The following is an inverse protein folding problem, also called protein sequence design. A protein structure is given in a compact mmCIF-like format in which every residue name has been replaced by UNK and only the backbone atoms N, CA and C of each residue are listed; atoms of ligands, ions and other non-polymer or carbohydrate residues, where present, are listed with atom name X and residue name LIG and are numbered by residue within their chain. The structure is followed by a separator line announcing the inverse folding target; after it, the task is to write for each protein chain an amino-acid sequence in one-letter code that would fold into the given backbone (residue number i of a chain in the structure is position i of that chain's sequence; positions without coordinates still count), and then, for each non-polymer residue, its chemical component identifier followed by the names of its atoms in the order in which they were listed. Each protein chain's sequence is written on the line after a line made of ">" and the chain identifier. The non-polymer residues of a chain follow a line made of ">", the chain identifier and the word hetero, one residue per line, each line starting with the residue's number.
data_IF_976632581236
#
_entry.id   IF_976632581236
#
_cell.length_a   1.000
_cell.length_b   1.000
_cell.length_c   1.000
_cell.angle_alpha   90.00
_cell.angle_beta   90.00
_cell.angle_gamma   90.00
#
_symmetry.space_group_name_H-M   'P 1'
#
loop_
_entity.id
_entity.type
_entity.pdbx_description
1 polymer ?
#
# COMPACT_ATOMS: atom_id res chain seq x y z
N UNK A 1 -12.06 -2.49 -72.53
CA UNK A 1 -11.91 -0.54 -71.94
C UNK A 1 -11.21 -1.06 -70.90
N UNK A 2 -9.85 -0.59 -71.17
CA UNK A 2 -8.85 -0.73 -70.29
C UNK A 2 -8.73 0.85 -69.40
N UNK A 3 -8.75 0.55 -67.96
CA UNK A 3 -9.09 1.70 -67.12
C UNK A 3 -7.46 2.29 -66.70
N UNK A 4 -7.32 3.16 -67.30
CA UNK A 4 -6.33 3.95 -67.73
C UNK A 4 -5.88 4.47 -66.12
N UNK A 5 -5.77 3.56 -65.35
CA UNK A 5 -5.26 3.94 -63.79
C UNK A 5 -3.58 3.27 -63.56
N UNK A 6 -2.96 4.59 -63.12
CA UNK A 6 -1.76 4.22 -62.72
C UNK A 6 -1.33 3.83 -61.18
N UNK A 7 -0.97 1.86 -61.24
CA UNK A 7 -0.84 1.67 -59.60
C UNK A 7 -0.37 2.38 -58.56
N UNK A 8 1.39 3.37 -59.20
CA UNK A 8 1.89 3.98 -58.32
C UNK A 8 0.68 4.88 -57.56
N UNK A 9 -0.20 5.13 -57.96
CA UNK A 9 -1.40 6.72 -56.83
C UNK A 9 -2.04 5.32 -55.94
N UNK A 10 -2.11 3.87 -55.65
CA UNK A 10 -2.61 3.22 -55.07
C UNK A 10 -1.33 2.88 -53.86
N UNK A 11 -0.27 3.14 -54.04
CA UNK A 11 0.80 2.32 -53.00
C UNK A 11 1.52 3.54 -52.52
N UNK A 12 1.50 4.60 -53.04
CA UNK A 12 2.64 5.94 -52.47
C UNK A 12 1.51 6.39 -51.02
N UNK A 13 0.95 5.73 -50.29
CA UNK A 13 -0.09 6.83 -49.38
C UNK A 13 0.13 5.89 -47.79
N UNK A 14 1.04 4.75 -47.66
CA UNK A 14 0.97 4.38 -46.29
C UNK A 14 2.15 5.22 -45.44
N UNK A 15 2.28 6.24 -44.96
CA UNK A 15 2.80 6.87 -43.98
C UNK A 15 3.19 5.83 -42.76
N UNK A 16 3.88 5.68 -42.81
CA UNK A 16 4.33 4.99 -41.50
C UNK A 16 5.03 5.84 -40.66
N UNK A 17 4.45 6.11 -39.25
CA UNK A 17 4.83 7.65 -38.28
C UNK A 17 5.58 6.32 -37.33
N UNK A 18 6.65 6.51 -37.19
CA UNK A 18 7.79 5.87 -35.92
C UNK A 18 8.09 6.78 -35.39
N UNK A 19 7.72 6.53 -33.98
CA UNK A 19 8.41 7.54 -32.80
C UNK A 19 9.48 6.55 -32.47
N UNK A 20 10.51 7.27 -32.41
CA UNK A 20 11.68 6.42 -31.65
C UNK A 20 11.52 6.49 -30.09
N UNK A 21 11.34 5.20 -29.85
CA UNK A 21 11.51 5.18 -28.57
C UNK A 21 12.66 5.46 -27.90
N UNK A 22 13.21 6.36 -27.35
CA UNK A 22 14.03 7.27 -26.61
C UNK A 22 15.60 6.45 -26.43
N UNK A 23 15.66 4.82 -25.98
CA UNK A 23 16.77 4.03 -25.01
C UNK A 23 16.63 2.78 -26.14
N UNK A 24 15.51 2.32 -26.83
CA UNK A 24 15.19 1.24 -27.51
C UNK A 24 14.38 -0.17 -27.04
N UNK A 25 14.27 -1.07 -27.13
CA UNK A 25 13.10 -2.04 -26.87
C UNK A 25 13.89 -2.56 -25.24
N UNK A 26 12.67 -2.62 -24.59
CA UNK A 26 13.42 -2.84 -23.00
C UNK A 26 12.52 -2.10 -22.31
N UNK A 27 12.01 -0.68 -22.79
CA UNK A 27 11.47 0.42 -21.96
C UNK A 27 9.57 -0.23 -22.09
N UNK A 28 9.54 0.08 -19.99
CA UNK A 28 7.76 -0.29 -19.62
C UNK A 28 8.00 -1.94 -19.73
N UNK A 29 9.13 -2.68 -19.60
CA UNK A 29 9.39 -4.06 -19.70
C UNK A 29 10.03 -4.02 -18.44
N UNK A 30 9.19 -5.04 -17.35
CA UNK A 30 9.77 -4.52 -15.90
C UNK A 30 10.79 -5.59 -15.61
N UNK A 31 10.37 -6.72 -16.44
CA UNK A 31 11.62 -8.09 -16.13
C UNK A 31 12.91 -7.34 -17.18
N UNK A 32 12.58 -6.24 -17.50
CA UNK A 32 14.38 -5.69 -18.16
C UNK A 32 14.52 -4.79 -17.52
N UNK A 33 13.55 -3.66 -16.93
CA UNK A 33 14.05 -2.56 -16.60
C UNK A 33 14.27 -2.07 -14.67
N UNK A 34 13.59 -3.80 -14.09
CA UNK A 34 13.05 -3.42 -12.60
C UNK A 34 14.34 -4.63 -12.19
N UNK A 35 13.99 -5.54 -12.92
CA UNK A 35 14.72 -6.93 -12.78
C UNK A 35 15.69 -6.96 -12.98
N UNK A 36 16.54 -6.43 -13.97
CA UNK A 36 18.19 -5.89 -14.40
C UNK A 36 18.29 -7.31 -16.12
N UNK A 37 17.36 -8.09 -16.62
CA UNK A 37 17.54 -9.31 -17.21
C UNK A 37 17.90 -8.24 -18.48
N UNK A 38 18.82 -8.53 -19.24
CA UNK A 38 19.16 -8.28 -20.78
C UNK A 38 18.55 -9.21 -21.57
N UNK A 39 17.59 -8.91 -23.00
CA UNK A 39 17.13 -9.43 -23.74
C UNK A 39 18.19 -10.60 -24.61
N UNK A 40 17.60 -11.56 -25.04
CA UNK A 40 19.11 -12.65 -25.63
C UNK A 40 19.83 -11.76 -26.95
N UNK A 41 20.56 -11.78 -27.08
CA UNK A 41 21.43 -10.90 -28.78
C UNK A 41 20.64 -11.11 -29.98
N UNK A 42 20.16 -12.49 -29.77
CA UNK A 42 19.90 -12.86 -31.46
C UNK A 42 18.86 -12.61 -31.44
N UNK A 43 17.55 -12.45 -30.31
CA UNK A 43 16.11 -11.44 -30.40
C UNK A 43 16.59 -10.18 -30.33
N UNK A 44 17.27 -9.63 -29.86
CA UNK A 44 17.15 -7.80 -29.59
C UNK A 44 18.88 -7.78 -29.34
N UNK A 45 19.70 -7.25 -30.89
CA UNK A 45 20.43 -6.62 -30.77
C UNK A 45 21.00 -5.82 -29.90
N UNK A 46 20.33 -4.61 -30.29
CA UNK A 46 20.68 -2.82 -29.04
C UNK A 46 19.42 -2.73 -28.32
N UNK A 47 19.75 -3.01 -27.16
CA UNK A 47 18.70 -2.51 -25.94
C UNK A 47 19.61 -1.43 -25.15
N UNK A 48 18.56 -0.83 -24.78
CA UNK A 48 19.23 0.49 -23.54
C UNK A 48 20.71 0.48 -22.89
N UNK A 49 20.54 -0.94 -22.22
CA UNK A 49 22.15 -1.16 -21.63
C UNK A 49 23.13 -0.86 -22.78
N UNK A 50 23.13 -2.20 -23.88
CA UNK A 50 23.95 -1.60 -24.72
C UNK A 50 24.11 -0.63 -25.63
N UNK A 51 23.30 -0.09 -25.61
CA UNK A 51 23.49 1.48 -26.11
C UNK A 51 24.64 2.35 -25.63
N UNK A 52 23.81 2.25 -24.06
CA UNK A 52 24.85 2.67 -23.19
C UNK A 52 26.71 2.51 -22.77
N UNK A 53 26.72 1.26 -22.51
CA UNK A 53 28.31 0.79 -23.02
C UNK A 53 28.52 0.66 -24.51
N UNK A 54 28.31 0.81 -25.27
CA UNK A 54 28.97 1.42 -26.76
C UNK A 54 29.30 2.69 -26.38
N UNK A 55 28.28 3.39 -26.29
CA UNK A 55 28.58 5.10 -26.11
C UNK A 55 30.05 5.15 -24.99
N UNK A 56 29.96 4.41 -23.80
CA UNK A 56 31.05 4.59 -22.95
C UNK A 56 32.40 4.25 -23.66
N UNK A 57 32.20 3.10 -24.18
CA UNK A 57 33.23 2.38 -24.72
C UNK A 57 33.88 3.24 -26.08
N UNK A 58 32.71 3.56 -26.73
CA UNK A 58 33.95 5.37 -27.68
C UNK A 58 34.01 6.21 -26.83
N UNK A 59 33.50 6.87 -26.15
CA UNK A 59 34.31 8.05 -25.16
C UNK A 59 35.53 7.13 -24.54
N UNK A 60 35.43 5.83 -24.18
CA UNK A 60 36.74 5.51 -23.81
C UNK A 60 37.74 5.01 -24.23
N UNK A 61 37.39 4.82 -25.53
CA UNK A 61 38.53 4.81 -26.61
C UNK A 61 38.52 6.03 -27.68
N UNK A 62 38.30 7.10 -27.49
CA UNK A 62 37.96 8.33 -28.17
C UNK A 62 37.48 8.44 -29.04
N UNK A 63 36.94 7.22 -29.73
CA UNK A 63 36.23 7.34 -30.98
C UNK A 63 34.99 8.53 -30.57
N UNK A 64 34.51 8.38 -29.74
CA UNK A 64 33.88 9.60 -29.58
C UNK A 64 34.33 10.48 -28.39
N UNK A 65 34.15 11.97 -29.21
CA UNK A 65 34.98 13.03 -27.82
C UNK A 65 33.75 13.63 -27.77
N UNK A 66 33.73 13.69 -26.74
CA UNK A 66 32.70 14.70 -25.70
C UNK A 66 33.24 15.86 -25.44
N UNK A 67 34.41 16.14 -25.17
CA UNK A 67 35.38 17.31 -24.52
C UNK A 67 35.45 18.69 -25.15
N UNK A 68 34.82 18.89 -26.64
CA UNK A 68 34.67 19.86 -27.45
C UNK A 68 33.26 20.60 -26.67
N UNK A 69 32.09 19.76 -26.53
CA UNK A 69 30.71 20.33 -26.37
C UNK A 69 30.73 20.60 -24.84
N UNK A 70 31.86 20.36 -23.68
CA UNK A 70 31.95 20.71 -22.37
C UNK A 70 32.36 22.02 -22.85
N UNK A 71 31.50 22.86 -22.09
CA UNK A 71 31.68 24.28 -22.14
C UNK A 71 31.57 24.51 -20.46
N UNK A 72 31.18 24.15 -19.15
CA UNK A 72 30.94 24.57 -17.95
C UNK A 72 31.14 23.38 -17.31
N UNK A 73 31.96 23.23 -16.06
CA UNK A 73 32.45 21.99 -15.26
C UNK A 73 31.48 22.94 -13.59
N UNK A 74 30.93 22.37 -12.91
CA UNK A 74 30.13 22.18 -11.90
C UNK A 74 30.60 21.55 -10.97
N UNK A 75 31.00 22.12 -9.44
CA UNK A 75 30.68 20.85 -8.31
C UNK A 75 29.52 20.20 -7.80
N UNK A 76 29.04 18.87 -7.70
CA UNK A 76 27.41 18.99 -8.01
C UNK A 76 26.80 20.11 -6.69
N UNK A 77 27.65 20.32 -6.12
CA UNK A 77 26.95 21.40 -4.65
C UNK A 77 26.76 22.41 -5.32
N UNK A 78 27.32 23.06 -6.45
CA UNK A 78 26.64 24.00 -7.01
C UNK A 78 25.68 23.81 -8.36
N UNK A 79 25.04 22.67 -8.38
CA UNK A 79 24.20 22.53 -9.46
C UNK A 79 22.89 23.50 -9.49
N UNK A 80 22.72 23.99 -8.85
CA UNK A 80 21.79 25.01 -9.10
C UNK A 80 21.99 26.33 -10.21
N UNK A 81 23.76 26.43 -9.77
CA UNK A 81 24.06 27.70 -10.49
C UNK A 81 24.00 26.78 -12.30
N UNK A 82 24.49 25.75 -12.23
CA UNK A 82 24.31 24.77 -13.61
C UNK A 82 23.17 25.03 -14.31
N UNK A 83 22.21 24.91 -13.70
CA UNK A 83 20.89 24.63 -13.79
C UNK A 83 20.05 25.64 -14.68
N UNK A 84 20.85 27.10 -13.72
CA UNK A 84 20.30 28.70 -14.47
C UNK A 84 20.36 28.76 -15.63
N UNK A 85 22.12 28.28 -16.53
CA UNK A 85 22.83 28.46 -17.59
C UNK A 85 21.72 27.77 -18.45
N UNK A 86 20.83 26.89 -18.39
CA UNK A 86 20.32 26.35 -19.23
C UNK A 86 19.33 26.91 -20.83
N UNK A 87 19.07 28.02 -20.35
CA UNK A 87 18.37 28.67 -20.89
C UNK A 87 19.30 29.77 -21.81
N UNK A 88 20.47 29.77 -22.09
CA UNK A 88 22.01 30.23 -22.75
C UNK A 88 22.08 29.32 -23.80
N UNK A 89 22.13 30.10 -25.15
CA UNK A 89 22.22 29.15 -26.11
C UNK A 89 24.20 28.97 -26.38
N UNK A 90 24.64 29.86 -25.76
CA UNK A 90 26.14 29.69 -25.84
C UNK A 90 26.80 28.54 -24.88
N UNK A 91 25.78 27.78 -23.98
CA UNK A 91 25.79 26.88 -23.09
C UNK A 91 25.84 25.31 -24.15
N UNK A 92 26.60 24.59 -24.78
CA UNK A 92 26.74 23.15 -25.10
C UNK A 92 26.58 22.02 -24.12
N UNK A 93 27.22 22.04 -22.88
CA UNK A 93 27.50 21.08 -22.33
C UNK A 93 27.96 21.26 -21.14
N UNK A 94 27.21 20.66 -19.64
CA UNK A 94 27.74 20.95 -18.17
C UNK A 94 27.69 19.62 -17.97
N UNK A 95 29.12 19.78 -17.31
CA UNK A 95 29.30 18.22 -16.15
C UNK A 95 29.27 19.07 -14.83
N UNK A 96 28.34 18.16 -14.38
CA UNK A 96 28.45 18.03 -12.73
C UNK A 96 29.49 17.20 -12.04
N UNK A 97 30.98 17.61 -11.63
CA UNK A 97 31.50 17.07 -10.99
C UNK A 97 30.87 16.61 -9.59
N UNK A 98 31.19 15.34 -9.24
CA UNK A 98 31.04 14.51 -7.87
C UNK A 98 32.28 14.29 -6.89
N UNK A 99 32.93 15.38 -6.31
CA UNK A 99 34.19 15.10 -6.03
C UNK A 99 34.51 13.82 -4.90
N UNK A 100 35.10 13.26 -5.00
CA UNK A 100 35.72 11.95 -4.21
C UNK A 100 34.99 12.07 -2.77
N UNK A 101 34.00 11.95 -2.53
CA UNK A 101 33.26 11.90 -1.46
C UNK A 101 33.73 10.94 -0.65
N UNK A 102 34.35 10.63 1.02
CA UNK A 102 34.66 9.33 1.25
C UNK A 102 33.56 8.19 0.99
N UNK A 103 33.95 7.21 0.92
CA UNK A 103 32.97 6.11 0.31
C UNK A 103 31.64 5.96 1.57
N UNK A 104 32.10 6.44 2.73
CA UNK A 104 31.37 6.44 3.57
C UNK A 104 29.92 7.44 3.76
N UNK A 105 30.28 8.47 3.16
CA UNK A 105 29.41 9.27 3.15
C UNK A 105 28.17 9.18 1.97
N UNK A 106 28.67 8.26 1.07
CA UNK A 106 28.32 8.05 -0.21
C UNK A 106 27.01 6.90 0.05
N UNK A 107 27.28 6.16 0.95
CA UNK A 107 26.47 5.00 1.56
C UNK A 107 25.81 5.53 2.86
N UNK A 108 25.88 6.72 3.32
CA UNK A 108 25.00 7.31 3.91
C UNK A 108 22.86 7.08 3.41
N UNK A 109 22.55 6.43 4.24
CA UNK A 109 21.00 6.29 3.93
C UNK A 109 19.86 7.51 4.52
N UNK A 110 20.43 7.85 5.58
CA UNK A 110 19.90 8.77 6.33
C UNK A 110 20.27 10.65 6.14
N UNK A 111 19.17 11.36 6.06
CA UNK A 111 19.21 12.65 6.01
C UNK A 111 18.57 13.39 6.88
N UNK A 112 19.03 14.42 7.78
CA UNK A 112 18.66 15.33 8.28
C UNK A 112 17.27 15.93 7.68
N UNK A 113 16.41 16.42 7.95
CA UNK A 113 15.10 17.62 7.54
C UNK A 113 14.66 18.76 8.19
N UNK A 114 14.42 17.88 9.70
CA UNK A 114 14.00 19.06 10.71
C UNK A 114 14.68 18.89 12.05
N UNK A 115 15.61 20.15 12.44
CA UNK A 115 16.11 19.96 13.82
C UNK A 115 14.44 20.34 14.71
N UNK A 116 14.56 18.80 15.12
CA UNK A 116 13.21 18.74 16.27
C UNK A 116 13.81 18.85 17.57
N UNK A 117 13.41 19.59 18.50
CA UNK A 117 14.24 19.72 20.06
C UNK A 117 13.72 18.57 20.60
N UNK A 118 14.78 17.29 20.76
CA UNK A 118 15.03 16.73 21.62
C UNK A 118 13.61 16.56 22.67
N UNK A 119 12.35 15.99 23.23
CA UNK A 119 11.33 15.76 23.97
C UNK A 119 11.98 14.48 24.55
N UNK A 120 11.97 14.26 25.93
CA UNK A 120 12.45 13.22 26.42
C UNK A 120 11.59 12.07 26.00
N UNK A 121 11.96 11.21 25.38
CA UNK A 121 11.15 9.89 24.72
C UNK A 121 10.80 9.06 26.13
N UNK A 122 9.48 8.95 26.64
CA UNK A 122 9.09 7.80 27.06
C UNK A 122 8.45 6.80 26.31
N UNK A 123 8.09 6.02 27.37
CA UNK A 123 7.40 4.37 26.56
C UNK A 123 6.08 4.63 26.19
N UNK A 124 5.46 6.50 27.05
CA UNK A 124 4.22 6.47 26.70
C UNK A 124 3.93 8.11 25.38
N UNK A 125 5.24 8.37 25.14
CA UNK A 125 5.31 9.36 24.23
C UNK A 125 5.46 8.50 22.65
N UNK A 126 4.28 8.45 21.74
CA UNK A 126 4.43 7.40 20.52
C UNK A 126 5.55 8.21 19.51
N UNK A 127 6.69 8.18 19.10
CA UNK A 127 7.34 8.26 18.42
C UNK A 127 7.99 7.53 17.24
N UNK A 128 7.49 7.51 16.32
CA UNK A 128 6.84 6.96 15.00
C UNK A 128 7.66 7.20 13.81
N UNK A 129 8.26 6.30 13.27
CA UNK A 129 8.94 6.06 12.47
C UNK A 129 7.94 5.51 11.53
N UNK A 130 7.82 5.93 9.85
CA UNK A 130 6.65 4.91 9.08
C UNK A 130 7.94 4.68 7.71
N UNK A 131 7.21 3.42 7.06
CA UNK A 131 7.67 2.99 6.10
C UNK A 131 6.90 2.78 4.91
N UNK A 132 7.09 3.42 3.77
CA UNK A 132 6.30 3.45 2.57
C UNK A 132 5.51 4.98 2.63
N UNK A 133 5.80 6.08 1.86
CA UNK A 133 5.28 7.17 1.89
C UNK A 133 4.55 7.11 0.57
N UNK A 134 3.90 5.98 -0.25
CA UNK A 134 2.99 5.92 -1.15
C UNK A 134 2.09 6.86 -1.51
N UNK A 135 0.71 7.02 -1.96
CA UNK A 135 -0.22 7.69 -2.09
C UNK A 135 -1.08 7.98 -1.13
N UNK A 136 -2.02 6.36 -0.53
CA UNK A 136 -2.00 6.34 0.69
C UNK A 136 -1.45 6.96 2.20
N UNK A 137 -0.09 6.23 2.21
CA UNK A 137 0.44 6.96 3.43
C UNK A 137 0.74 8.17 3.36
N UNK A 138 1.09 9.03 2.04
CA UNK A 138 0.86 10.29 2.80
C UNK A 138 0.35 11.18 2.62
N UNK A 139 -0.98 11.16 1.72
CA UNK A 139 -2.69 11.59 1.86
C UNK A 139 -3.33 11.29 2.85
N UNK A 140 -2.99 10.30 3.73
CA UNK A 140 -4.25 9.62 4.85
C UNK A 140 -3.33 8.99 5.66
N UNK A 141 -2.95 8.60 5.81
CA UNK A 141 -2.21 7.86 7.47
C UNK A 141 -1.51 8.74 7.94
N UNK A 142 -0.15 9.85 7.21
CA UNK A 142 1.23 10.33 7.93
C UNK A 142 0.04 11.94 8.30
N UNK A 143 -0.73 12.05 7.97
CA UNK A 143 -1.92 13.28 8.42
C UNK A 143 -2.55 12.90 9.78
N UNK A 144 -3.31 11.42 9.53
CA UNK A 144 -3.55 10.54 10.95
C UNK A 144 -3.02 10.59 11.97
N UNK A 145 -1.96 9.89 11.48
CA UNK A 145 -0.99 9.89 13.06
C UNK A 145 -0.41 11.36 13.66
N UNK A 146 -0.24 12.15 12.96
CA UNK A 146 -0.14 13.61 13.16
C UNK A 146 -1.03 14.52 13.82
N UNK A 147 -2.08 14.06 13.37
CA UNK A 147 -3.38 14.65 14.04
C UNK A 147 -3.63 13.96 15.51
N UNK A 148 -3.51 12.48 15.73
CA UNK A 148 -3.62 11.57 16.51
C UNK A 148 -2.31 12.47 17.54
N UNK A 149 -1.48 13.43 17.05
CA UNK A 149 -0.62 13.25 18.57
C UNK A 149 0.70 12.39 18.24
N UNK A 150 1.21 12.23 17.06
CA UNK A 150 2.36 11.17 17.25
C UNK A 150 3.16 12.22 16.90
N UNK A 151 4.67 12.17 17.36
CA UNK A 151 6.25 12.60 16.67
C UNK A 151 6.54 11.52 15.72
N UNK A 152 6.50 12.28 14.72
CA UNK A 152 6.91 11.27 13.43
C UNK A 152 8.39 11.92 13.59
N UNK A 153 9.36 10.98 13.84
CA UNK A 153 10.90 10.44 13.57
C UNK A 153 11.65 10.81 12.10
N UNK A 154 11.35 9.36 11.71
CA UNK A 154 11.95 8.93 10.38
C UNK A 154 10.75 8.16 9.18
N UNK A 155 11.28 8.72 8.39
CA UNK A 155 9.92 8.76 7.15
C UNK A 155 10.76 7.75 6.09
N UNK A 156 11.08 6.10 5.99
CA UNK A 156 11.93 5.41 5.22
C UNK A 156 11.12 5.39 3.68
N UNK A 157 11.67 5.45 2.64
CA UNK A 157 11.15 5.07 1.16
C UNK A 157 12.20 4.35 0.48
N UNK A 158 11.83 3.42 -1.16
CA UNK A 158 12.59 3.13 -1.87
C UNK A 158 13.24 4.26 -2.34
N UNK A 159 13.21 5.78 -2.36
CA UNK A 159 13.60 6.77 -2.87
C UNK A 159 13.68 7.74 -2.18
N UNK A 160 15.26 8.27 -2.20
CA UNK A 160 15.38 9.36 -0.97
C UNK A 160 14.54 10.74 -1.77
N UNK A 161 14.39 11.08 -3.01
CA UNK A 161 13.90 12.46 -3.40
C UNK A 161 12.09 12.39 -2.70
N UNK A 162 11.89 11.19 -2.49
CA UNK A 162 10.35 11.00 -2.03
C UNK A 162 10.49 11.19 -0.70
N UNK A 163 11.13 10.31 0.18
CA UNK A 163 11.46 10.73 1.36
C UNK A 163 11.59 11.78 1.83
N UNK A 164 12.33 12.61 1.09
CA UNK A 164 12.79 14.06 1.45
C UNK A 164 11.37 15.10 1.51
N UNK A 165 10.74 15.12 0.26
CA UNK A 165 9.74 15.69 -0.18
C UNK A 165 8.35 15.54 0.71
N UNK A 166 8.14 14.20 0.90
CA UNK A 166 6.83 13.53 2.51
C UNK A 166 7.82 14.14 3.65
N UNK A 167 8.92 13.64 3.72
CA UNK A 167 9.14 13.71 5.09
C UNK A 167 9.07 15.61 5.29
N UNK A 168 9.56 16.21 4.59
CA UNK A 168 9.93 18.08 4.53
C UNK A 168 8.21 18.60 4.99
N UNK A 169 7.16 18.12 3.94
CA UNK A 169 6.11 18.51 4.12
C UNK A 169 4.91 18.24 5.50
N UNK A 170 5.53 16.58 6.29
CA UNK A 170 5.13 16.27 7.32
C UNK A 170 5.79 16.56 8.40
N UNK A 171 6.74 17.34 8.46
CA UNK A 171 7.64 17.55 9.67
C UNK A 171 8.20 16.33 10.33
N UNK A 172 9.09 15.59 9.17
CA UNK A 172 9.59 14.54 10.12
C UNK A 172 11.28 14.89 10.24
N UNK A 173 11.72 14.35 10.97
CA UNK A 173 13.36 14.83 11.57
C UNK A 173 14.19 14.02 10.71
N UNK A 174 13.70 12.88 10.17
CA UNK A 174 14.70 12.93 8.84
C UNK A 174 14.00 11.70 7.95
N UNK A 175 14.58 11.70 6.79
CA UNK A 175 14.24 10.69 6.13
C UNK A 175 15.19 9.71 5.48
N UNK A 176 14.73 8.22 5.23
CA UNK A 176 16.22 7.32 5.06
C UNK A 176 15.50 6.38 4.07
N UNK A 177 16.59 5.60 3.44
CA UNK A 177 16.16 4.61 2.42
C UNK A 177 16.50 3.08 2.67
N UNK A 178 16.75 3.19 4.24
CA UNK A 178 16.71 2.18 5.00
C UNK A 178 15.95 1.12 5.84
N UNK A 179 15.26 0.52 5.99
CA UNK A 179 14.53 0.33 7.64
C UNK A 179 15.28 -0.17 8.84
N UNK A 180 16.64 -0.26 8.46
CA UNK A 180 17.31 -0.45 9.83
C UNK A 180 17.26 0.71 10.56
N UNK A 181 17.40 1.94 10.00
CA UNK A 181 17.46 3.23 10.87
C UNK A 181 16.20 3.38 11.83
N UNK A 182 15.18 2.47 11.59
CA UNK A 182 13.55 2.56 12.25
C UNK A 182 14.27 1.66 13.48
N UNK A 183 14.79 0.34 13.33
CA UNK A 183 14.89 -0.51 14.05
C UNK A 183 15.70 -0.04 15.13
N UNK A 184 16.91 0.09 14.60
CA UNK A 184 18.35 0.60 15.94
C UNK A 184 18.25 2.04 16.72
N UNK A 185 16.62 2.65 15.90
CA UNK A 185 16.78 4.06 16.93
C UNK A 185 16.45 4.01 18.20
N UNK A 186 16.97 3.85 18.74
CA UNK A 186 16.40 4.34 20.50
C UNK A 186 15.00 5.13 20.95
N UNK A 187 14.99 6.09 20.05
CA UNK A 187 14.37 7.75 19.98
C UNK A 187 12.70 6.65 19.29
N UNK A 188 12.75 5.62 18.39
CA UNK A 188 11.49 5.21 17.09
C UNK A 188 11.02 4.35 18.76
N UNK A 189 9.95 4.29 19.42
CA UNK A 189 9.28 3.26 20.04
C UNK A 189 7.87 2.04 19.06
N UNK A 190 7.68 3.21 18.00
CA UNK A 190 6.69 3.22 17.16
C UNK A 190 6.64 2.88 15.76
N UNK A 191 6.66 1.94 14.83
CA UNK A 191 7.03 1.69 13.51
C UNK A 191 5.37 1.87 12.86
N UNK A 192 5.30 2.48 11.39
CA UNK A 192 4.00 2.71 10.48
C UNK A 192 3.85 1.74 9.07
N UNK A 193 3.87 0.67 8.95
CA UNK A 193 4.09 -0.14 7.74
C UNK A 193 3.25 0.05 6.44
N UNK A 194 3.49 0.70 5.85
CA UNK A 194 2.93 1.22 4.55
C UNK A 194 3.36 0.98 3.18
N UNK A 195 3.68 -0.44 3.03
CA UNK A 195 4.67 -0.78 1.68
C UNK A 195 3.70 -1.79 1.07
N UNK A 196 4.37 -2.70 0.10
CA UNK A 196 3.29 -3.56 -0.69
C UNK A 196 3.53 -4.58 0.09
N UNK A 197 2.35 -5.29 -0.04
CA UNK A 197 1.97 -6.93 0.97
C UNK A 197 2.72 -7.84 1.11
N UNK A 198 3.63 -7.75 0.57
CA UNK A 198 4.87 -9.19 0.14
C UNK A 198 5.45 -8.51 1.70
N UNK A 199 5.99 -7.19 1.33
CA UNK A 199 6.75 -6.77 2.07
C UNK A 199 6.53 -6.90 3.82
N UNK A 200 5.44 -6.92 3.97
CA UNK A 200 4.33 -6.67 5.39
C UNK A 200 5.42 -7.16 6.48
N UNK A 201 5.12 -8.85 6.07
CA UNK A 201 5.06 -10.11 6.55
C UNK A 201 6.56 -9.76 7.56
N UNK A 202 8.10 -9.36 7.00
CA UNK A 202 9.22 -9.39 7.20
C UNK A 202 9.41 -8.20 8.09
N UNK A 203 9.00 -7.55 7.62
CA UNK A 203 8.88 -5.67 8.21
C UNK A 203 8.26 -5.67 9.29
N UNK A 204 6.91 -6.32 9.91
CA UNK A 204 6.58 -7.04 11.18
C UNK A 204 6.94 -7.62 11.82
N UNK A 205 7.61 -8.55 11.18
CA UNK A 205 8.75 -9.62 12.26
C UNK A 205 10.34 -8.57 12.78
N UNK A 206 10.79 -7.87 11.92
CA UNK A 206 11.89 -7.18 12.36
C UNK A 206 11.51 -5.81 12.94
N UNK A 207 10.21 -5.37 13.04
CA UNK A 207 9.43 -4.11 14.20
C UNK A 207 10.04 -4.81 15.28
N UNK A 208 9.12 -6.03 15.44
CA UNK A 208 8.83 -6.62 16.99
C UNK A 208 9.62 -7.61 17.43
N UNK A 209 11.09 -7.56 16.68
CA UNK A 209 12.26 -8.28 17.30
C UNK A 209 13.24 -7.43 17.76
N UNK A 210 12.53 -5.85 17.28
CA UNK A 210 13.54 -4.66 17.99
C UNK A 210 12.37 -4.05 19.22
N UNK A 211 11.31 -4.67 19.48
CA UNK A 211 10.39 -4.26 20.44
C UNK A 211 9.81 -3.06 20.41
N UNK A 212 9.44 -2.76 18.80
CA UNK A 212 8.50 -1.62 18.35
C UNK A 212 7.38 -2.11 18.56
N UNK A 213 6.52 -1.15 18.75
CA UNK A 213 4.92 -0.96 18.53
C UNK A 213 4.73 -0.90 17.09
N UNK A 214 3.87 -2.05 16.63
CA UNK A 214 3.57 -1.73 15.21
C UNK A 214 2.21 -1.77 15.00
N UNK A 215 1.92 -0.68 13.71
CA UNK A 215 0.73 -0.46 12.85
C UNK A 215 1.33 -0.77 11.65
N UNK A 216 0.40 -1.64 11.08
CA UNK A 216 0.79 -2.54 9.48
C UNK A 216 -0.60 -2.92 8.73
N UNK A 217 -0.81 -1.67 7.52
CA UNK A 217 -1.48 -1.94 6.36
C UNK A 217 -1.67 -2.59 6.17
N UNK A 218 -3.16 -2.87 5.90
CA UNK A 218 -3.77 -4.22 5.25
C UNK A 218 -2.84 -5.08 4.06
N UNK A 219 -2.51 -6.32 3.44
CA UNK A 219 -3.20 -6.95 5.26
C UNK A 219 -2.20 -7.55 5.73
N UNK A 220 -1.74 -8.59 6.73
CA UNK A 220 -1.14 -8.47 7.49
C UNK A 220 0.22 -9.18 7.30
N UNK A 221 -0.26 -10.62 6.32
CA UNK A 221 0.68 -11.06 5.49
C UNK A 221 -0.02 -11.54 4.27
N UNK A 222 0.48 -12.47 3.35
CA UNK A 222 -0.02 -12.89 2.37
C UNK A 222 -0.11 -14.47 2.25
N UNK A 223 0.61 -15.48 3.25
CA UNK A 223 0.62 -16.95 3.53
C UNK A 223 0.86 -17.07 4.68
N UNK A 224 0.21 -18.48 5.21
CA UNK A 224 0.23 -19.14 6.65
C UNK A 224 1.17 -18.95 7.06
N UNK A 225 2.55 -19.38 6.73
CA UNK A 225 3.95 -19.61 6.70
C UNK A 225 4.07 -18.19 7.43
N UNK A 226 4.07 -16.74 7.09
CA UNK A 226 4.22 -15.51 7.02
C UNK A 226 3.44 -15.43 8.74
N UNK A 227 2.27 -15.50 8.40
CA UNK A 227 1.67 -15.40 9.24
C UNK A 227 1.99 -15.89 10.91
N UNK A 228 1.98 -17.50 10.73
CA UNK A 228 3.07 -18.02 11.97
C UNK A 228 4.48 -17.81 12.05
N UNK A 229 5.09 -16.95 11.42
CA UNK A 229 6.43 -16.27 11.74
C UNK A 229 5.87 -14.76 12.47
N UNK A 230 5.26 -14.39 12.17
CA UNK A 230 4.63 -13.36 12.86
C UNK A 230 4.14 -13.47 14.15
N UNK A 231 3.52 -14.33 14.44
CA UNK A 231 3.05 -14.88 15.81
C UNK A 231 4.43 -15.24 16.93
N UNK A 232 5.03 -16.26 16.28
CA UNK A 232 6.22 -16.68 16.63
C UNK A 232 6.99 -15.28 17.78
N UNK A 233 7.14 -13.99 16.57
CA UNK A 233 7.76 -12.94 16.74
C UNK A 233 7.06 -12.06 18.17
N UNK A 234 5.80 -11.64 17.72
CA UNK A 234 5.21 -11.12 18.66
C UNK A 234 4.52 -11.87 19.83
N UNK A 235 4.82 -12.96 20.30
CA UNK A 235 4.78 -13.99 21.09
C UNK A 235 5.91 -13.62 22.32
N UNK A 236 7.28 -13.31 21.03
CA UNK A 236 8.60 -13.50 21.77
C UNK A 236 8.78 -11.88 22.35
N UNK A 237 8.54 -10.97 21.59
CA UNK A 237 8.24 -9.68 21.54
C UNK A 237 7.47 -9.67 22.86
N UNK A 238 5.95 -9.82 22.97
CA UNK A 238 5.38 -9.67 24.08
C UNK A 238 5.71 -10.10 25.50
N UNK A 239 6.49 -11.19 25.11
CA UNK A 239 6.71 -12.11 26.59
C UNK A 239 7.58 -11.06 27.34
N UNK A 240 8.87 -10.11 26.42
CA UNK A 240 9.99 -9.35 27.04
C UNK A 240 9.33 -8.30 27.48
N UNK A 241 8.42 -7.21 26.52
CA UNK A 241 8.28 -6.20 26.64
C UNK A 241 6.39 -5.91 26.25
N UNK A 242 5.91 -4.97 26.76
CA UNK A 242 4.05 -4.67 26.20
C UNK A 242 4.67 -4.27 24.74
N UNK A 243 4.08 -4.94 23.83
CA UNK A 243 4.15 -4.39 22.34
C UNK A 243 2.79 -4.35 22.10
N UNK A 244 2.56 -3.61 20.63
CA UNK A 244 1.18 -3.91 20.17
C UNK A 244 1.20 -4.03 18.75
N UNK A 245 0.56 -5.06 18.35
CA UNK A 245 0.19 -5.17 16.87
C UNK A 245 -0.93 -4.89 16.24
N UNK A 246 -1.03 -3.73 15.53
CA UNK A 246 -2.71 -3.66 14.69
C UNK A 246 -2.59 -3.35 13.31
N UNK A 247 -3.12 -4.05 13.08
CA UNK A 247 -3.49 -3.52 11.04
C UNK A 247 -4.56 -2.83 10.96
N UNK A 248 -4.34 -2.21 10.18
CA UNK A 248 -5.19 -1.17 9.48
C UNK A 248 -6.31 -1.06 9.26
N UNK A 249 -7.12 -2.51 9.65
CA UNK A 249 -8.82 -2.31 9.67
C UNK A 249 -9.52 -1.12 10.26
N UNK A 250 -9.43 -0.17 9.52
CA UNK A 250 -9.48 1.21 10.01
C UNK A 250 -11.45 1.33 9.57
N UNK A 251 -12.31 0.12 9.33
CA UNK A 251 -13.55 0.04 9.04
C UNK A 251 -14.36 0.20 10.46
N UNK A 252 -13.56 -0.51 11.36
CA UNK A 252 -13.97 -0.59 12.95
C UNK A 252 -14.22 0.55 13.71
N UNK A 253 -13.63 1.72 12.68
CA UNK A 253 -13.84 3.12 13.57
C UNK A 253 -14.99 4.02 12.72
N UNK A 254 -15.25 3.37 12.16
CA UNK A 254 -15.97 4.55 11.20
C UNK A 254 -17.27 4.89 11.84
N UNK A 255 -17.83 6.22 12.26
CA UNK A 255 -18.82 6.07 13.01
C UNK A 255 -20.44 5.54 12.98
N UNK A 256 -20.00 5.09 11.71
CA UNK A 256 -21.67 4.25 11.14
C UNK A 256 -21.59 2.71 12.02
N UNK A 257 -20.16 2.84 11.71
CA UNK A 257 -19.63 1.10 12.37
C UNK A 257 -19.73 0.87 13.63
N UNK A 258 -19.37 2.16 14.74
CA UNK A 258 -19.38 2.20 16.19
C UNK A 258 -20.88 2.51 16.07
N UNK A 259 -21.62 3.08 15.68
CA UNK A 259 -23.34 2.94 16.11
C UNK A 259 -23.37 1.89 15.84
N UNK A 260 -23.18 1.63 14.89
CA UNK A 260 -24.06 -0.39 14.45
C UNK A 260 -23.46 -1.17 15.48
N UNK A 261 -22.32 -1.33 15.75
CA UNK A 261 -21.60 -2.06 17.20
C UNK A 261 -22.41 -1.94 18.44
N UNK A 262 -22.96 -0.50 18.87
CA UNK A 262 -23.51 -0.04 20.04
C UNK A 262 -24.87 -0.31 19.92
N UNK A 263 -25.16 -0.35 18.74
CA UNK A 263 -26.86 -0.85 18.95
C UNK A 263 -26.87 -2.35 18.40
N UNK A 264 -26.04 -3.36 18.23
CA UNK A 264 -26.01 -4.53 17.97
C UNK A 264 -25.69 -5.31 19.55
N UNK A 265 -24.65 -4.45 20.39
CA UNK A 265 -24.34 -5.09 21.60
C UNK A 265 -25.03 -5.03 22.35
N UNK A 266 -26.30 -4.41 22.25
CA UNK A 266 -27.98 -4.43 23.30
C UNK A 266 -28.50 -5.55 23.21
N UNK A 267 -27.91 -6.49 21.95
CA UNK A 267 -28.70 -7.83 21.34
C UNK A 267 -28.28 -8.68 21.53
N UNK A 268 -28.72 -10.35 22.30
CA UNK A 268 -27.92 -11.47 22.55
C UNK A 268 -28.36 -12.25 20.74
N UNK A 269 -29.07 -12.26 20.41
CA UNK A 269 -30.11 -12.54 19.54
C UNK A 269 -28.54 -13.41 18.20
N UNK A 270 -28.31 -14.30 17.69
CA UNK A 270 -27.57 -14.32 16.43
C UNK A 270 -28.16 -13.71 15.20
N UNK A 271 -26.82 -13.12 14.66
CA UNK A 271 -26.83 -12.10 13.41
C UNK A 271 -27.05 -12.61 12.34
N UNK A 272 -27.78 -12.21 11.13
CA UNK A 272 -27.60 -12.60 9.70
C UNK A 272 -27.04 -11.37 8.81
N UNK A 273 -26.01 -11.14 8.29
CA UNK A 273 -25.21 -10.20 7.83
C UNK A 273 -25.45 -10.21 6.20
N UNK A 274 -25.44 -9.43 5.97
CA UNK A 274 -24.76 -9.01 4.23
C UNK A 274 -24.13 -8.00 3.85
N UNK A 275 -23.20 -8.15 3.20
CA UNK A 275 -22.58 -7.12 2.65
C UNK A 275 -22.67 -6.71 0.99
N UNK A 276 -22.56 -5.68 0.27
CA UNK A 276 -21.99 -5.71 -0.74
C UNK A 276 -20.91 -5.02 -0.88
N UNK A 277 -19.84 -5.36 -1.54
CA UNK A 277 -18.76 -4.62 -2.17
C UNK A 277 -18.41 -4.61 -3.57
N UNK A 278 -18.92 -3.42 -4.22
CA UNK A 278 -18.75 -2.90 -5.54
C UNK A 278 -16.99 -2.62 -5.87
N UNK A 279 -16.07 -3.49 -5.85
CA UNK A 279 -14.50 -3.68 -5.53
C UNK A 279 -14.18 -2.46 -6.92
N UNK A 280 -15.07 -2.47 -8.20
CA UNK A 280 -14.57 -1.76 -9.64
C UNK A 280 -13.48 -3.02 -10.13
N UNK A 281 -13.42 -2.83 -11.29
CA UNK A 281 -12.47 -3.67 -11.96
C UNK A 281 -11.10 -3.59 -11.82
N UNK A 282 -10.02 -4.21 -11.72
CA UNK A 282 -8.56 -3.70 -12.42
C UNK A 282 -8.13 -4.93 -13.17
N UNK A 283 -7.04 -4.19 -14.26
CA UNK A 283 -6.41 -5.00 -14.83
C UNK A 283 -5.56 -6.36 -14.41
N UNK A 284 -5.39 -7.53 -15.26
CA UNK A 284 -5.11 -9.03 -14.88
C UNK A 284 -3.65 -8.54 -14.45
N UNK A 285 -3.01 -7.99 -15.50
CA UNK A 285 -1.54 -7.24 -15.03
C UNK A 285 -1.11 -6.69 -14.13
N UNK A 286 -2.34 -6.31 -13.30
CA UNK A 286 -1.76 -5.12 -12.10
C UNK A 286 -1.23 -6.14 -10.38
N UNK A 287 -0.53 -5.71 -10.56
CA UNK A 287 0.87 -5.87 -8.82
C UNK A 287 -0.50 -6.87 -7.98
N UNK A 288 -1.93 -6.13 -7.29
CA UNK A 288 -2.72 -6.78 -7.15
C UNK A 288 -3.28 -8.12 -7.45
N UNK A 289 -3.06 -8.40 -8.50
CA UNK A 289 -3.57 -9.76 -8.59
C UNK A 289 -2.37 -10.58 -8.96
N UNK A 290 -1.10 -10.18 -9.08
CA UNK A 290 0.04 -11.38 -8.62
C UNK A 290 0.26 -12.08 -7.19
N UNK A 291 0.24 -12.68 -7.48
CA UNK A 291 -0.35 -13.76 -5.96
C UNK A 291 1.22 -13.63 -5.05
N UNK A 292 2.44 -13.03 -5.76
CA UNK A 292 3.64 -13.00 -4.94
C UNK A 292 3.65 -11.62 -4.29
N UNK A 293 3.19 -10.61 -5.36
CA UNK A 293 3.21 -9.54 -4.86
C UNK A 293 1.92 -8.75 -3.96
N UNK A 294 1.09 -9.06 -4.32
CA UNK A 294 -0.29 -8.51 -4.02
C UNK A 294 -1.62 -9.45 -2.93
N UNK A 295 -1.82 -10.67 -3.89
CA UNK A 295 -2.03 -11.39 -2.86
C UNK A 295 -3.41 -12.06 -3.38
N UNK A 296 -3.73 -10.90 -4.56
CA UNK A 296 -4.94 -11.26 -4.79
C UNK A 296 -5.90 -9.81 -4.00
N UNK A 297 -6.95 -9.86 -4.58
CA UNK A 297 -7.84 -8.72 -4.09
C UNK A 297 -8.88 -9.20 -2.54
N UNK A 298 -8.58 -10.61 -2.51
CA UNK A 298 -9.72 -10.99 -1.20
C UNK A 298 -8.47 -11.00 -0.26
N UNK A 299 -7.26 -10.88 -0.20
CA UNK A 299 -6.36 -11.05 0.52
C UNK A 299 -5.85 -9.72 1.36
N UNK A 300 -5.57 -9.04 -0.11
CA UNK A 300 -6.02 -7.45 -0.19
C UNK A 300 -7.02 -6.45 0.21
N UNK A 301 -8.06 -6.18 -0.15
CA UNK A 301 -8.97 -5.95 0.21
C UNK A 301 -10.14 -6.37 0.78
N UNK A 302 -10.63 -7.83 0.30
CA UNK A 302 -11.30 -8.45 1.22
C UNK A 302 -11.40 -8.24 2.50
N UNK A 303 -10.75 -8.70 2.92
CA UNK A 303 -9.78 -8.76 4.56
C UNK A 303 -10.20 -7.69 5.28
N UNK A 304 -11.03 -6.60 5.05
CA UNK A 304 -11.57 -5.60 5.07
C UNK A 304 -13.16 -5.77 5.88
N UNK A 305 -13.52 -6.79 4.87
CA UNK A 305 -15.03 -7.39 4.70
C UNK A 305 -14.93 -8.33 6.42
N UNK A 306 -14.16 -9.69 5.79
CA UNK A 306 -13.86 -10.19 7.09
C UNK A 306 -14.08 -10.02 8.27
N UNK A 307 -12.64 -9.48 8.86
CA UNK A 307 -12.90 -8.44 9.60
C UNK A 307 -13.73 -7.51 10.02
N UNK A 308 -14.02 -6.69 9.48
CA UNK A 308 -15.36 -5.89 9.90
C UNK A 308 -17.13 -6.54 10.32
N UNK A 309 -17.13 -8.10 9.58
CA UNK A 309 -17.87 -8.83 9.56
C UNK A 309 -17.84 -9.34 10.92
N UNK A 310 -16.45 -10.31 11.37
CA UNK A 310 -16.00 -10.68 12.56
C UNK A 310 -16.10 -9.48 13.36
N UNK A 311 -16.21 -7.89 13.56
CA UNK A 311 -16.21 -7.00 14.76
C UNK A 311 -17.58 -6.81 15.04
N UNK A 312 -18.99 -6.84 13.75
CA UNK A 312 -19.97 -6.36 14.02
C UNK A 312 -20.66 -7.47 14.65
N UNK A 313 -20.16 -9.12 14.70
CA UNK A 313 -20.56 -10.06 15.23
C UNK A 313 -20.52 -9.95 16.95
N UNK A 314 -18.81 -9.98 16.72
CA UNK A 314 -18.61 -10.28 17.93
C UNK A 314 -18.18 -11.51 18.58
N UNK A 315 -18.28 -12.63 18.19
CA UNK A 315 -17.61 -13.91 18.38
C UNK A 315 -17.12 -14.62 17.18
N UNK A 316 -16.33 -15.43 17.51
CA UNK A 316 -15.36 -16.23 16.61
C UNK A 316 -16.03 -16.72 15.18
N UNK A 317 -14.85 -16.64 14.29
CA UNK A 317 -15.48 -17.42 12.82
C UNK A 317 -15.07 -18.96 12.88
N UNK A 318 -16.28 -19.87 12.75
CA UNK A 318 -15.80 -20.98 13.04
C UNK A 318 -16.02 -21.42 11.46
N UNK A 319 -16.13 -21.55 10.48
CA UNK A 319 -16.12 -22.05 9.09
C UNK A 319 -16.74 -20.41 7.75
N UNK A 320 -16.01 -21.00 6.97
CA UNK A 320 -16.58 -20.58 5.67
C UNK A 320 -17.02 -21.39 4.57
N UNK A 321 -17.67 -20.97 3.37
CA UNK A 321 -18.29 -21.36 2.42
C UNK A 321 -17.78 -20.10 1.72
N UNK A 322 -16.98 -20.32 0.18
CA UNK A 322 -17.14 -19.58 -1.27
C UNK A 322 -17.48 -19.81 -2.45
N UNK A 323 -18.15 -19.00 -3.43
CA UNK A 323 -18.01 -19.01 -4.51
C UNK A 323 -17.85 -17.89 -5.13
N UNK A 324 -17.01 -18.60 -6.33
CA UNK A 324 -16.55 -17.31 -7.53
C UNK A 324 -17.25 -17.45 -8.78
N UNK A 325 -17.29 -16.59 -9.23
CA UNK A 325 -17.90 -16.08 -10.72
C UNK A 325 -17.23 -17.50 -11.86
N UNK A 326 -18.47 -18.00 -12.69
CA UNK A 326 -17.68 -19.49 -13.99
C UNK A 326 -16.92 -19.08 -14.42
N UNK A 327 -16.15 -20.16 -14.64
CA UNK A 327 -14.91 -20.27 -15.89
C UNK A 327 -15.62 -20.49 -16.71
N UNK A 328 -15.49 -19.13 -17.63
CA UNK A 328 -16.08 -19.18 -18.81
C UNK A 328 -15.19 -18.49 -20.21
N UNK A 329 -15.13 -18.17 -21.34
CA UNK A 329 -14.35 -17.44 -22.15
C UNK A 329 -14.31 -15.28 -21.90
N UNK A 330 -13.45 -15.01 -21.70
CA UNK A 330 -13.64 -13.85 -21.66
C UNK A 330 -13.79 -13.07 -20.08
N UNK A 331 -13.84 -13.78 -18.76
CA UNK A 331 -13.46 -13.66 -17.93
C UNK A 331 -12.15 -13.89 -17.27
N UNK A 332 -11.26 -13.78 -17.44
CA UNK A 332 -9.64 -13.22 -17.36
C UNK A 332 -9.19 -13.31 -15.44
N UNK A 333 -9.93 -12.49 -14.93
CA UNK A 333 -9.70 -12.18 -13.26
C UNK A 333 -11.19 -12.89 -12.59
N UNK A 334 -11.28 -13.73 -12.11
CA UNK A 334 -12.51 -14.68 -11.28
C UNK A 334 -12.89 -14.37 -9.72
N UNK A 335 -11.36 -14.51 -9.23
CA UNK A 335 -11.05 -14.59 -7.89
C UNK A 335 -11.18 -13.23 -7.09
N UNK A 336 -11.54 -12.33 -7.86
CA UNK A 336 -12.67 -10.61 -7.29
C UNK A 336 -14.04 -10.34 -7.30
N UNK A 337 -14.36 -11.45 -8.04
CA UNK A 337 -16.07 -12.12 -7.70
C UNK A 337 -16.37 -13.37 -7.00
N UNK A 338 -16.32 -12.78 -5.80
CA UNK A 338 -16.91 -13.83 -4.60
C UNK A 338 -18.08 -13.72 -3.92
N UNK A 339 -18.57 -14.72 -3.71
CA UNK A 339 -19.34 -14.47 -2.34
C UNK A 339 -19.19 -15.43 -1.44
N UNK A 340 -18.69 -14.55 -0.34
CA UNK A 340 -17.73 -15.89 0.73
C UNK A 340 -18.84 -15.70 2.20
N UNK A 341 -19.50 -16.91 2.62
CA UNK A 341 -19.70 -16.81 3.89
C UNK A 341 -19.13 -17.27 4.34
N UNK A 342 -19.19 -16.19 5.99
CA UNK A 342 -18.91 -16.36 7.04
C UNK A 342 -19.88 -17.06 8.72
N UNK A 343 -19.36 -18.40 8.80
CA UNK A 343 -20.77 -18.94 10.44
C UNK A 343 -19.39 -18.53 11.45
N UNK A 344 -20.18 -18.60 12.10
CA UNK A 344 -19.61 -18.04 13.69
C UNK A 344 -20.20 -18.78 15.06
N UNK A 345 -19.61 -18.19 15.87
CA UNK A 345 -19.76 -19.49 17.17
C UNK A 345 -21.23 -19.09 18.25
N UNK A 346 -22.04 -18.04 18.03
CA UNK A 346 -22.98 -17.83 18.67
C UNK A 346 -24.37 -18.20 17.83
N UNK A 347 -23.72 -18.48 16.66
CA UNK A 347 -24.73 -19.37 15.49
C UNK A 347 -25.18 -18.07 14.60
N UNK A 348 -24.34 -16.51 14.73
CA UNK A 348 -24.74 -15.80 13.54
C UNK A 348 -24.42 -16.35 12.21
N UNK A 349 -24.62 -16.04 11.29
CA UNK A 349 -23.60 -15.77 9.67
C UNK A 349 -23.68 -15.01 8.91
N UNK A 350 -23.18 -14.58 7.99
CA UNK A 350 -23.12 -13.71 7.08
C UNK A 350 -22.80 -13.68 5.70
N UNK A 351 -22.89 -12.90 4.91
CA UNK A 351 -22.55 -13.34 3.66
C UNK A 351 -21.63 -12.22 2.90
N UNK A 352 -20.43 -12.05 1.91
CA UNK A 352 -20.16 -11.04 1.84
C UNK A 352 -19.54 -11.07 0.08
N UNK A 353 -20.60 -10.27 -0.40
CA UNK A 353 -20.72 -10.22 -1.81
C UNK A 353 -18.94 -9.56 -2.53
N UNK A 354 -18.46 -9.47 -2.97
CA UNK A 354 -17.47 -8.81 -2.97
C UNK A 354 -17.13 -8.95 -4.88
N UNK A 355 -16.87 -8.07 -5.44
CA UNK A 355 -17.55 -8.24 -6.90
C UNK A 355 -16.72 -6.69 -7.72
N UNK A 356 -15.87 -7.33 -8.03
CA UNK A 356 -15.01 -6.66 -9.39
C UNK A 356 -15.23 -6.03 -10.36
N UNK A 357 -17.19 -6.13 -10.94
CA UNK A 357 -17.71 -6.44 -12.10
C UNK A 357 -18.63 -5.33 -12.11
N UNK A 358 -18.99 -4.21 -10.88
CA UNK A 358 -19.76 -3.55 -10.82
C UNK A 358 -19.19 -1.95 -11.15
N UNK A 359 -19.82 -1.24 -11.70
CA UNK A 359 -19.77 0.16 -12.45
C UNK A 359 -19.43 1.05 -11.24
N UNK A 360 -18.40 1.89 -11.79
CA UNK A 360 -18.16 3.29 -10.33
C UNK A 360 -19.18 3.98 -10.52
N UNK A 361 -20.57 4.30 -11.03
CA UNK A 361 -21.70 4.44 -10.77
C UNK A 361 -21.91 4.14 -9.31
N UNK A 362 -22.51 3.31 -9.41
CA UNK A 362 -22.98 2.49 -7.92
C UNK A 362 -22.06 2.63 -6.90
N UNK A 363 -22.83 2.74 -5.87
CA UNK A 363 -22.31 3.06 -4.45
C UNK A 363 -20.54 1.55 -4.31
N UNK A 364 -19.77 2.28 -3.35
CA UNK A 364 -18.63 1.15 -3.67
C UNK A 364 -19.37 0.15 -2.30
N UNK A 365 -19.97 0.19 -0.74
CA UNK A 365 -19.52 -0.33 -0.09
C UNK A 365 -21.29 -0.32 0.91
N UNK A 366 -22.08 -1.32 0.74
CA UNK A 366 -23.21 -1.71 1.85
C UNK A 366 -23.75 -2.96 2.62
N UNK A 367 -23.70 -2.36 3.75
CA UNK A 367 -24.06 -3.70 4.63
C UNK A 367 -25.32 -3.56 5.47
N UNK A 368 -25.89 -4.84 5.66
CA UNK A 368 -27.35 -4.85 6.34
C UNK A 368 -26.61 -5.93 7.49
N UNK A 369 -27.77 -6.14 8.87
CA UNK A 369 -27.44 -6.70 9.51
C UNK A 369 -28.81 -7.02 10.13
N UNK A 370 -29.67 -8.18 10.28
CA UNK A 370 -31.05 -8.42 10.46
C UNK A 370 -31.13 -9.18 12.23
N UNK A 371 -31.64 -8.81 13.15
CA UNK A 371 -31.19 -8.97 14.20
C UNK A 371 -32.98 -8.74 14.96
N UNK A 372 -33.50 -9.66 15.55
CA UNK A 372 -34.77 -9.10 16.86
C UNK A 372 -35.82 -8.56 16.18
N UNK A 373 -35.95 -9.02 14.87
CA UNK A 373 -37.00 -8.24 14.04
C UNK A 373 -36.78 -7.03 13.68
N UNK A 374 -35.55 -6.80 13.16
CA UNK A 374 -34.78 -5.42 13.33
C UNK A 374 -33.68 -5.20 12.50
N UNK A 375 -33.79 -4.20 11.61
CA UNK A 375 -32.44 -3.98 10.42
C UNK A 375 -32.04 -2.54 10.85
N UNK A 376 -30.63 -2.54 10.74
CA UNK A 376 -29.31 -2.18 10.10
C UNK A 376 -28.95 -1.30 8.75
N UNK A 377 -29.05 -1.12 8.73
CA UNK A 377 -28.67 -0.76 6.74
C UNK A 377 -27.64 0.45 6.80
N UNK A 378 -26.22 0.56 6.17
CA UNK A 378 -25.21 1.36 6.36
C UNK A 378 -25.24 0.81 4.56
N UNK A 379 -25.47 2.44 3.94
CA UNK A 379 -24.78 3.06 2.55
C UNK A 379 -23.74 3.96 2.55
N UNK A 380 -22.25 2.67 2.02
CA UNK A 380 -21.08 4.11 1.82
C UNK A 380 -20.95 4.35 2.87
N UNK A 381 -20.54 4.39 3.94
CA UNK A 381 -20.57 5.03 5.39
C UNK A 381 -21.11 6.19 4.85
N UNK A 382 -22.36 6.79 4.74
CA UNK A 382 -22.82 8.17 4.23
C UNK A 382 -24.11 8.68 5.50
N UNK A 383 -24.84 7.21 5.14
CA UNK A 383 -26.01 6.84 5.85
C UNK A 383 -26.37 5.47 6.27
N UNK A 384 -26.71 5.63 7.50
CA UNK A 384 -26.88 4.75 8.32
C UNK A 384 -28.46 4.87 8.95
N UNK A 385 -29.27 3.60 8.37
CA UNK A 385 -31.13 3.67 8.79
C UNK A 385 -30.92 2.30 9.53
N UNK A 386 -31.67 2.39 10.71
CA UNK A 386 -32.76 1.82 11.45
C UNK A 386 -33.95 1.47 10.66
N UNK A 387 -34.38 0.27 10.62
CA UNK A 387 -35.60 -0.76 10.52
C UNK A 387 -36.00 -1.18 11.73
N UNK A 388 -37.13 -0.49 12.08
CA UNK A 388 -37.92 -1.74 13.61
C UNK A 388 -36.59 -1.63 14.66
N UNK A 389 -35.92 -0.99 14.73
CA UNK A 389 -34.52 -0.20 15.30
C UNK A 389 -35.02 0.58 16.85
N UNK A 390 -35.76 0.24 17.89
CA UNK A 390 -36.29 1.15 19.34
C UNK A 390 -35.31 2.47 19.66
N UNK A 391 -35.61 3.36 19.67
CA UNK A 391 -34.75 4.20 19.91
C UNK A 391 -33.42 4.92 18.45
N UNK A 392 -33.31 4.27 17.32
CA UNK A 392 -32.45 4.70 16.58
C UNK A 392 -33.26 4.45 15.71
N UNK A 393 -33.12 5.55 14.17
CA UNK A 393 -33.99 5.69 13.13
C UNK A 393 -33.31 5.78 11.73
N UNK A 394 -31.80 6.46 11.90
CA UNK A 394 -31.19 7.20 10.99
C UNK A 394 -29.68 8.19 11.28
N UNK A 395 -28.51 7.90 10.72
CA UNK A 395 -27.83 8.46 11.03
C UNK A 395 -27.22 8.81 9.72
N UNK A 396 -26.85 10.16 9.17
CA UNK A 396 -26.30 10.91 8.36
C UNK A 396 -24.88 11.53 8.03
N UNK A 397 -24.09 11.17 7.65
CA UNK A 397 -22.59 12.36 7.69
C UNK A 397 -22.86 13.19 6.66
N UNK A 398 -22.19 14.26 6.56
CA UNK A 398 -21.67 15.52 5.66
C UNK A 398 -20.86 14.90 4.65
N UNK A 399 -19.66 14.00 5.04
CA UNK A 399 -18.57 13.28 4.12
C UNK A 399 -18.79 11.93 4.35
N UNK A 400 -17.88 11.05 3.62
CA UNK A 400 -18.06 9.81 3.61
C UNK A 400 -16.27 9.80 4.61
N UNK A 401 -16.86 9.07 6.11
CA UNK A 401 -15.99 8.78 6.75
C UNK A 401 -16.16 7.38 6.91
N UNK A 402 -14.68 6.41 6.24
CA UNK A 402 -13.88 5.28 6.69
C UNK A 402 -13.51 5.11 7.86
N UNK A 403 -13.19 5.60 8.82
CA UNK A 403 -12.50 5.72 10.23
C UNK A 403 -11.20 5.61 10.21
N UNK A 404 -10.44 6.20 9.08
CA UNK A 404 -9.09 5.89 8.64
C UNK A 404 -8.52 6.84 10.26
N UNK A 405 -8.89 8.02 10.21
CA UNK A 405 -8.45 8.92 11.65
C UNK A 405 -8.67 8.54 13.04
N UNK A 406 -10.05 7.73 12.83
CA UNK A 406 -10.17 7.40 14.38
C UNK A 406 -9.72 6.27 14.68
N UNK A 407 -9.25 4.79 13.70
CA UNK A 407 -8.11 4.31 13.55
C UNK A 407 -6.39 4.87 14.13
N UNK A 408 -5.93 5.33 13.56
CA UNK A 408 -5.20 5.93 13.58
C UNK A 408 -5.01 6.19 15.26
N UNK A 409 -5.58 7.34 15.37
CA UNK A 409 -5.78 7.87 16.98
C UNK A 409 -6.26 6.90 17.90
N UNK A 410 -7.11 6.10 17.65
CA UNK A 410 -7.17 4.74 18.86
C UNK A 410 -5.66 3.88 18.71
N UNK A 411 -5.03 3.79 17.56
CA UNK A 411 -3.85 3.30 17.82
C UNK A 411 -2.74 3.54 18.85
N UNK A 412 -2.40 5.19 18.52
CA UNK A 412 -1.62 6.34 18.84
C UNK A 412 -1.89 6.52 20.61
N UNK A 413 -3.56 6.73 21.22
CA UNK A 413 -4.04 6.80 22.53
C UNK A 413 -3.72 5.42 23.00
N UNK A 414 -3.98 4.12 22.69
CA UNK A 414 -3.41 3.07 23.36
C UNK A 414 -1.85 2.99 23.50
N UNK A 415 -0.87 3.51 22.95
CA UNK A 415 1.05 3.93 23.65
C UNK A 415 0.34 5.04 24.32
N UNK A 416 -0.23 6.24 24.24
CA UNK A 416 0.20 7.21 25.28
C UNK A 416 -0.21 6.97 26.77
N UNK A 417 -1.59 5.97 26.16
CA UNK A 417 -2.40 5.82 27.99
C UNK A 417 -1.88 4.18 28.38
N UNK A 418 -0.84 3.57 27.78
CA UNK A 418 -0.49 2.39 27.94
C UNK A 418 -1.35 1.05 28.00
N UNK A 419 -2.54 1.48 27.15
CA UNK A 419 -3.65 0.11 27.39
C UNK A 419 -3.12 -0.52 25.98
N UNK A 420 -3.46 -1.93 25.71
CA UNK A 420 -3.51 -2.82 24.87
C UNK A 420 -3.97 -2.29 23.39
N UNK A 421 -3.50 -2.90 22.52
CA UNK A 421 -3.99 -2.81 21.31
C UNK A 421 -5.06 -2.84 20.81
N UNK A 422 -6.09 -1.85 20.53
CA UNK A 422 -7.15 -1.54 20.37
C UNK A 422 -7.90 -2.91 19.47
N UNK A 423 -7.47 -3.13 18.42
CA UNK A 423 -7.98 -4.43 18.50
C UNK A 423 -6.79 -5.70 18.59
N UNK A 424 -7.63 -6.80 19.55
CA UNK A 424 -7.03 -8.20 20.27
C UNK A 424 -6.62 -8.46 19.17
N UNK A 425 -5.41 -9.18 19.41
CA UNK A 425 -4.25 -9.57 19.00
C UNK A 425 -4.96 -10.94 17.59
N UNK A 426 -5.82 -11.85 19.16
CA UNK A 426 -6.32 -12.68 18.41
C UNK A 426 -7.60 -12.90 17.02
N UNK A 427 -7.95 -11.81 17.15
CA UNK A 427 -8.96 -10.97 16.20
C UNK A 427 -7.98 -10.45 14.99
N UNK A 428 -7.13 -10.18 15.02
CA UNK A 428 -5.92 -9.90 14.02
C UNK A 428 -5.44 -10.84 13.43
N UNK A 429 -5.48 -11.87 14.20
CA UNK A 429 -5.04 -13.52 13.84
C UNK A 429 -5.98 -13.86 13.18
N UNK A 430 -6.87 -14.04 13.73
CA UNK A 430 -8.00 -14.77 12.68
C UNK A 430 -8.59 -14.04 11.90
N UNK A 431 -8.83 -12.91 11.30
CA UNK A 431 -9.57 -12.30 10.38
C UNK A 431 -8.14 -12.61 8.99
N UNK A 432 -6.92 -12.42 9.61
CA UNK A 432 -5.79 -12.61 8.40
C UNK A 432 -5.94 -13.80 8.14
N UNK A 433 -5.86 -14.86 9.01
CA UNK A 433 -5.92 -16.09 8.78
C UNK A 433 -6.90 -16.68 7.74
N UNK A 434 -8.44 -16.20 8.12
CA UNK A 434 -9.19 -16.69 7.40
C UNK A 434 -9.07 -15.69 6.03
N UNK A 435 -8.78 -14.74 5.94
CA UNK A 435 -8.56 -14.01 4.69
C UNK A 435 -7.73 -15.08 3.24
N UNK A 436 -6.20 -15.31 4.23
CA UNK A 436 -5.44 -15.99 3.23
C UNK A 436 -6.06 -17.33 3.07
N UNK A 437 -6.90 -18.29 3.69
CA UNK A 437 -7.86 -19.43 3.58
C UNK A 437 -8.88 -19.30 2.94
N UNK A 438 -9.58 -18.22 2.78
CA UNK A 438 -10.55 -18.17 1.75
C UNK A 438 -9.95 -17.55 0.30
N UNK A 439 -8.79 -16.69 0.16
CA UNK A 439 -8.31 -16.71 -1.05
C UNK A 439 -7.53 -18.02 -1.56
N UNK A 440 -7.20 -18.72 -0.56
CA UNK A 440 -6.16 -20.25 -0.76
C UNK A 440 -7.63 -21.27 -2.41
N UNK A 441 -8.70 -21.12 -1.32
CA UNK A 441 -9.69 -21.62 -1.82
C UNK A 441 -10.49 -21.22 -2.60
N UNK A 442 -10.26 -20.29 -3.10
CA UNK A 442 -10.85 -19.07 -5.00
C UNK A 442 -9.40 -19.98 -6.11
N UNK A 443 -8.43 -20.39 -5.53
CA UNK A 443 -7.15 -21.25 -6.36
C UNK A 443 -7.35 -22.09 -6.72
N UNK A 444 -8.16 -22.95 -6.03
CA UNK A 444 -8.68 -24.79 -5.79
C UNK A 444 -10.00 -25.00 -6.73
#
# INVERSE_FOLDING_TARGET
>A
VGLNLRRDDFFKKEITFQVSASYGPGRYDSFYEEEGNDYPVGFVRWTEQRNFEAVLDMMSSGTLDVKSVITHRYDFEDAIDAYALLDNPDVLGIVLNYPNKDQKNLTKSKVVLNEQTAKAITSTTPCVGFIGAGNYASRTLIPAFKEAGATLDTLVTSGGISGVHHGNKNQFASASTETSDLWNSDKINTVSIVTRHDAHAQQVIDALNSGKNVFVEKPLALTLDELDEIDKSYNKANSSNTVRLMVGFNRRYAPHVVKMKELLGSHRSPKSIIMTVNAGSIPGEHWVQDSLIGGGRIIGEGCHFIDLMRHLVGHKIINFQVTTIGNVPGVEVREDKASITLTFEDGSFGTIHYLANGGSAFPKERIEVFCDNAVLQMDNYRVLTGYGWSGFKRMKLFKQDKGQRACAKAFIDSIKNGEPSPIPYDEVMESSRVSIEVANSLHN
#
